data_IF_568141664282
#
_entry.id   IF_568141664282
#
_cell.length_a   1.000
_cell.length_b   1.000
_cell.length_c   1.000
_cell.angle_alpha   90.00
_cell.angle_beta   90.00
_cell.angle_gamma   90.00
#
_symmetry.space_group_name_H-M   'P 1'
#
loop_
_entity.id
_entity.type
_entity.pdbx_description
1 polymer ?
#
# COMPACT_ATOMS: atom_id res chain seq x y z
N UNK A 1 -8.80 25.21 2.19
CA UNK A 1 -8.85 23.42 2.28
C UNK A 1 -8.11 22.27 3.65
N UNK A 2 -6.76 23.13 4.17
CA UNK A 2 -6.76 22.78 5.38
C UNK A 2 -7.56 23.32 7.12
N UNK A 3 -8.41 24.56 6.71
CA UNK A 3 -9.74 24.84 7.80
C UNK A 3 -10.32 23.78 7.26
N UNK A 4 -10.95 23.40 6.27
CA UNK A 4 -12.14 22.62 6.04
C UNK A 4 -12.17 21.10 6.51
N UNK A 5 -10.70 20.49 6.63
CA UNK A 5 -10.14 19.48 7.13
C UNK A 5 -10.07 19.08 8.11
N UNK A 6 -9.89 20.83 9.04
CA UNK A 6 -9.87 20.48 10.39
C UNK A 6 -11.40 21.03 11.50
N UNK A 7 -12.27 21.64 10.54
CA UNK A 7 -13.47 21.74 10.83
C UNK A 7 -14.19 20.42 10.36
N UNK A 8 -14.54 19.87 9.74
CA UNK A 8 -14.95 18.52 9.13
C UNK A 8 -14.61 17.36 10.11
N UNK A 9 -13.22 17.29 9.95
CA UNK A 9 -12.79 15.74 10.21
C UNK A 9 -12.74 15.92 11.96
N UNK A 10 -12.94 17.32 12.73
CA UNK A 10 -12.55 16.89 13.97
C UNK A 10 -14.13 16.76 14.36
N UNK A 11 -15.48 16.95 13.86
CA UNK A 11 -16.78 17.15 14.30
C UNK A 11 -16.70 15.42 15.01
N UNK A 12 -17.80 15.28 15.63
CA UNK A 12 -18.53 14.11 16.01
C UNK A 12 -19.14 13.16 14.91
N UNK A 13 -19.08 12.17 14.60
CA UNK A 13 -19.66 11.48 13.24
C UNK A 13 -19.64 12.69 11.84
N UNK A 14 -19.21 12.81 11.04
CA UNK A 14 -18.92 14.55 10.24
C UNK A 14 -19.76 13.23 8.82
N UNK A 15 -19.19 12.05 8.64
CA UNK A 15 -20.22 11.66 7.39
C UNK A 15 -18.92 11.96 6.21
N UNK A 16 -19.70 11.60 4.98
CA UNK A 16 -18.93 12.04 3.66
C UNK A 16 -18.29 13.69 3.36
N UNK A 17 -16.97 14.08 2.99
CA UNK A 17 -16.64 14.94 2.95
C UNK A 17 -16.23 14.87 1.07
N UNK A 18 -16.52 15.13 0.24
CA UNK A 18 -16.14 15.62 -1.11
C UNK A 18 -15.32 16.76 -1.80
N UNK A 19 -14.19 16.56 -1.71
CA UNK A 19 -13.59 17.83 -2.17
C UNK A 19 -13.00 17.71 -3.81
N UNK A 20 -13.43 18.68 -4.19
CA UNK A 20 -13.76 18.58 -5.54
C UNK A 20 -12.59 19.80 -6.38
N UNK A 21 -11.64 19.60 -6.20
CA UNK A 21 -10.27 20.69 -6.95
C UNK A 21 -10.04 20.00 -8.27
N UNK A 22 -9.07 21.23 -9.10
CA UNK A 22 -8.35 20.25 -10.22
C UNK A 22 -6.88 20.05 -9.68
N UNK A 23 -6.83 18.67 -10.88
CA UNK A 23 -5.13 18.21 -10.43
C UNK A 23 -3.89 19.46 -10.54
N UNK A 24 -3.22 19.17 -9.56
CA UNK A 24 -1.98 19.87 -9.35
C UNK A 24 -2.51 21.36 -8.12
N UNK A 25 -3.45 20.90 -7.70
CA UNK A 25 -3.79 22.11 -6.74
C UNK A 25 -3.43 22.30 -5.23
N UNK A 26 -2.25 20.99 -5.20
CA UNK A 26 -1.83 20.68 -3.90
C UNK A 26 -2.73 19.61 -2.95
N UNK A 27 -3.56 19.07 -3.34
CA UNK A 27 -4.23 18.25 -2.57
C UNK A 27 -4.06 17.40 -1.95
N UNK A 28 -2.86 16.29 -2.38
CA UNK A 28 -1.90 15.51 -1.73
C UNK A 28 -1.39 16.18 -0.24
N UNK A 29 -0.43 17.09 -0.94
CA UNK A 29 0.04 17.96 -0.08
C UNK A 29 -0.73 18.31 1.63
N UNK A 30 -1.82 18.97 1.16
CA UNK A 30 -2.55 19.44 2.18
C UNK A 30 -2.95 18.40 3.23
N UNK A 31 -3.72 17.22 2.35
CA UNK A 31 -4.13 15.97 3.21
C UNK A 31 -3.13 15.13 3.75
N UNK A 32 -1.47 15.48 3.48
CA UNK A 32 -0.38 15.03 4.15
C UNK A 32 0.11 15.98 5.21
N UNK A 33 -0.11 16.84 5.55
CA UNK A 33 -0.16 18.45 6.13
C UNK A 33 -0.95 17.64 7.64
N UNK A 34 -2.44 17.53 7.24
CA UNK A 34 -3.41 17.36 7.73
C UNK A 34 -3.13 15.76 8.63
N UNK A 35 -3.02 14.85 7.92
CA UNK A 35 -2.52 13.73 9.42
C UNK A 35 -1.41 13.79 9.82
N UNK A 36 -0.53 14.35 9.56
CA UNK A 36 0.81 14.82 10.01
C UNK A 36 0.31 15.66 11.54
N UNK A 37 -0.27 16.81 10.94
CA UNK A 37 -0.86 17.57 12.57
C UNK A 37 -1.35 16.57 13.68
N UNK A 38 -2.18 15.61 12.91
CA UNK A 38 -3.52 15.17 13.98
C UNK A 38 -3.37 13.89 14.27
N UNK A 39 -2.13 13.18 13.90
CA UNK A 39 -2.04 11.77 14.08
C UNK A 39 -1.94 11.43 15.65
N UNK A 40 -1.40 12.37 16.36
CA UNK A 40 -1.59 12.12 17.94
C UNK A 40 -2.82 12.17 18.81
N UNK A 41 -3.42 13.24 18.10
CA UNK A 41 -4.73 13.52 18.41
C UNK A 41 -5.94 12.04 18.80
N UNK A 42 -6.07 12.16 17.11
CA UNK A 42 -6.71 10.46 16.60
C UNK A 42 -5.82 9.15 17.53
N UNK A 43 -5.14 9.37 17.69
CA UNK A 43 -4.47 8.16 17.97
C UNK A 43 -5.00 7.75 19.97
N UNK A 44 -4.89 9.20 20.19
CA UNK A 44 -5.26 9.05 21.57
C UNK A 44 -6.63 8.74 21.65
N UNK A 45 -7.57 9.35 20.83
CA UNK A 45 -9.07 8.68 20.70
C UNK A 45 -9.34 7.79 20.13
N UNK A 46 -8.06 6.76 19.84
CA UNK A 46 -8.44 5.41 19.02
C UNK A 46 -8.81 5.81 17.80
N UNK A 47 -8.70 6.64 17.26
CA UNK A 47 -9.61 7.01 15.83
C UNK A 47 -8.58 6.61 14.34
N UNK A 48 -8.56 5.63 13.98
CA UNK A 48 -7.53 5.23 12.66
C UNK A 48 -7.78 5.71 11.33
N UNK A 49 -6.96 6.33 10.88
CA UNK A 49 -6.81 7.57 9.82
C UNK A 49 -6.21 6.35 8.18
N UNK A 50 -7.19 5.44 7.50
CA UNK A 50 -7.05 4.85 6.41
C UNK A 50 -6.93 6.14 4.44
N UNK A 51 -5.83 6.06 4.64
CA UNK A 51 -5.23 6.61 2.92
C UNK A 51 -5.44 5.18 2.14
N UNK A 52 -6.42 5.60 1.20
CA UNK A 52 -6.57 4.51 0.37
C UNK A 52 -5.96 4.95 -1.27
N UNK A 53 -5.55 4.14 -2.03
CA UNK A 53 -5.07 4.91 -3.81
C UNK A 53 -5.26 3.81 -4.58
N UNK A 54 -5.92 4.04 -6.20
CA UNK A 54 -5.76 3.32 -6.75
C UNK A 54 -4.53 3.17 -7.62
N UNK A 55 -3.23 4.29 -7.07
CA UNK A 55 -2.20 4.37 -7.81
C UNK A 55 -1.33 4.70 -6.89
N UNK A 56 -0.53 2.75 -6.69
CA UNK A 56 0.14 2.96 -6.03
C UNK A 56 1.88 4.14 -6.11
N UNK A 57 2.01 4.45 -7.16
CA UNK A 57 3.42 5.40 -7.81
C UNK A 57 3.26 6.71 -6.64
N UNK A 58 1.89 6.94 -6.85
CA UNK A 58 1.04 8.52 -6.00
C UNK A 58 0.85 8.15 -4.73
N UNK A 59 1.25 7.42 -4.15
CA UNK A 59 1.26 7.13 -2.99
C UNK A 59 2.42 8.02 -1.74
N UNK A 60 2.00 8.87 -1.08
CA UNK A 60 3.06 10.26 -0.57
C UNK A 60 3.23 8.90 0.46
N UNK A 61 3.94 8.15 0.51
CA UNK A 61 4.32 7.53 2.11
C UNK A 61 5.95 8.33 2.17
N UNK A 62 6.55 8.66 0.95
CA UNK A 62 8.15 9.20 1.66
C UNK A 62 7.42 10.45 1.72
N UNK A 63 7.02 11.37 1.15
CA UNK A 63 6.52 12.11 1.61
C UNK A 63 5.93 12.70 3.05
N UNK A 64 5.09 11.82 3.30
CA UNK A 64 4.93 11.50 4.92
C UNK A 64 5.99 11.75 6.02
N UNK A 65 6.54 10.44 5.05
CA UNK A 65 8.01 10.21 6.03
C UNK A 65 8.93 11.34 6.04
N UNK A 66 9.22 12.08 5.03
CA UNK A 66 9.86 13.40 5.08
C UNK A 66 9.31 14.31 6.63
N UNK A 67 8.21 14.59 6.93
CA UNK A 67 7.69 15.01 7.74
C UNK A 67 7.91 15.12 8.98
N UNK A 68 8.20 13.37 9.64
CA UNK A 68 8.44 13.11 11.10
C UNK A 68 10.05 13.05 10.81
N UNK A 69 10.79 13.19 9.80
CA UNK A 69 12.22 13.54 9.62
C UNK A 69 12.28 14.88 10.12
N UNK A 70 12.00 15.46 9.35
CA UNK A 70 12.18 17.14 9.57
C UNK A 70 12.07 17.59 10.84
N UNK A 71 11.34 16.73 11.84
CA UNK A 71 10.87 17.22 13.01
C UNK A 71 11.49 16.37 14.04
N UNK A 72 12.58 15.48 13.45
CA UNK A 72 13.32 14.20 14.61
C UNK A 72 12.67 13.48 15.09
N UNK A 73 11.17 13.05 14.76
CA UNK A 73 10.39 11.99 14.75
C UNK A 73 10.12 10.82 13.74
N UNK A 74 11.06 10.47 13.74
CA UNK A 74 11.34 9.48 12.55
C UNK A 74 10.76 7.82 13.33
N UNK A 75 10.92 7.79 14.62
CA UNK A 75 10.42 6.68 15.68
C UNK A 75 8.90 6.53 15.39
N UNK A 76 8.50 7.77 15.64
CA UNK A 76 6.81 7.75 15.57
C UNK A 76 6.29 7.50 14.81
N UNK A 77 6.50 7.64 13.51
CA UNK A 77 6.52 7.36 11.90
C UNK A 77 6.18 6.00 12.06
N UNK A 78 7.51 5.25 12.30
CA UNK A 78 7.24 3.71 12.49
C UNK A 78 6.26 3.04 13.18
N UNK A 79 6.18 3.98 14.53
CA UNK A 79 5.08 3.53 15.85
C UNK A 79 3.82 4.02 15.08
N UNK A 80 3.43 4.76 14.28
CA UNK A 80 2.04 5.33 13.72
C UNK A 80 1.42 4.97 12.82
N UNK A 81 2.55 4.26 11.72
CA UNK A 81 2.17 4.48 10.27
C UNK A 81 2.58 3.05 9.67
N UNK A 82 1.12 2.50 9.38
CA UNK A 82 1.00 1.09 8.55
C UNK A 82 1.04 0.91 7.36
N UNK A 83 2.00 1.22 6.48
CA UNK A 83 1.89 0.98 5.34
C UNK A 83 1.63 -0.44 4.61
N UNK A 84 0.41 -0.89 4.15
CA UNK A 84 -0.10 -2.68 3.51
C UNK A 84 0.15 -2.43 2.28
N UNK A 85 0.87 -3.03 1.50
CA UNK A 85 0.90 -3.47 -0.60
C UNK A 85 -0.53 -4.58 -0.18
N UNK A 86 -0.62 -4.31 -1.72
CA UNK A 86 -0.84 -5.27 -2.40
C UNK A 86 -0.97 -7.08 -1.99
N UNK A 87 -1.44 -7.69 -2.10
CA UNK A 87 -1.16 -9.40 -1.60
C UNK A 87 -0.19 -9.64 -2.81
N UNK A 88 -0.54 -8.90 -4.22
CA UNK A 88 0.05 -9.48 -5.50
C UNK A 88 1.67 -8.45 -5.41
N UNK A 89 1.77 -7.43 -5.31
CA UNK A 89 3.05 -6.28 -4.93
C UNK A 89 3.76 -7.60 -4.15
N UNK A 90 3.37 -7.58 -2.96
CA UNK A 90 3.95 -8.33 -1.34
C UNK A 90 4.68 -9.58 -2.07
N UNK A 91 4.13 -10.39 -2.82
CA UNK A 91 3.81 -11.48 -3.27
C UNK A 91 5.20 -11.39 -4.30
N UNK A 92 5.25 -10.49 -5.82
CA UNK A 92 6.03 -10.01 -6.55
C UNK A 92 7.44 -9.90 -5.74
N UNK A 93 7.53 -8.67 -4.62
CA UNK A 93 8.79 -8.67 -4.23
C UNK A 93 9.42 -9.58 -3.29
N UNK A 94 8.58 -10.12 -2.50
CA UNK A 94 9.12 -11.11 -1.37
C UNK A 94 9.41 -12.57 -1.74
N UNK A 95 8.35 -13.48 -2.69
CA UNK A 95 8.34 -14.77 -2.47
C UNK A 95 9.81 -15.37 -3.08
N UNK A 96 10.80 -14.57 -3.66
CA UNK A 96 11.73 -15.07 -4.12
C UNK A 96 12.73 -14.95 -3.10
N UNK A 97 12.06 -14.20 -2.11
CA UNK A 97 13.50 -14.16 -0.78
C UNK A 97 13.52 -14.85 0.12
N UNK A 98 12.22 -15.23 0.56
CA UNK A 98 11.45 -16.24 1.15
C UNK A 98 11.43 -17.57 0.61
N UNK A 99 11.66 -18.18 -0.57
CA UNK A 99 11.25 -19.01 -1.35
C UNK A 99 11.64 -20.77 -0.14
N UNK A 100 12.95 -20.60 0.28
CA UNK A 100 13.70 -21.58 1.33
C UNK A 100 13.11 -21.36 2.62
N UNK A 101 12.54 -20.46 3.26
CA UNK A 101 11.61 -20.59 4.77
C UNK A 101 10.52 -20.92 4.14
N UNK A 102 9.53 -21.35 3.49
CA UNK A 102 8.32 -21.22 3.05
C UNK A 102 8.64 -23.42 2.82
N UNK A 103 7.59 -24.03 4.11
CA UNK A 103 7.85 -24.99 4.56
C UNK A 103 6.42 -26.01 3.04
N UNK A 104 7.43 -26.95 2.89
CA UNK A 104 6.49 -27.72 1.31
C UNK A 104 5.26 -28.38 1.19
N UNK A 105 4.81 -28.38 2.28
CA UNK A 105 2.91 -28.22 1.89
C UNK A 105 2.30 -27.23 1.64
N UNK A 106 3.34 -25.97 1.38
CA UNK A 106 2.90 -24.72 0.52
C UNK A 106 3.30 -24.54 -0.73
N UNK A 107 4.12 -25.89 -1.68
CA UNK A 107 5.13 -25.96 -2.35
C UNK A 107 3.96 -26.73 -3.52
N UNK A 108 2.74 -25.90 -4.12
CA UNK A 108 2.08 -26.92 -4.64
C UNK A 108 2.11 -26.75 -6.07
N UNK A 109 1.37 -26.89 -6.61
CA UNK A 109 1.47 -27.14 -8.49
C UNK A 109 1.48 -25.15 -8.92
N UNK A 110 0.43 -24.47 -7.83
CA UNK A 110 -0.26 -23.31 -8.46
C UNK A 110 1.26 -22.10 -7.67
N UNK A 111 1.57 -22.82 -6.62
CA UNK A 111 3.44 -22.49 -5.88
C UNK A 111 3.89 -22.00 -6.69
N UNK A 112 4.60 -23.41 -7.64
CA UNK A 112 5.93 -23.51 -8.73
C UNK A 112 5.58 -22.45 -9.63
N UNK A 113 4.12 -22.87 -10.18
CA UNK A 113 3.72 -22.00 -11.64
C UNK A 113 3.88 -20.28 -10.94
N UNK A 114 3.17 -19.89 -9.90
CA UNK A 114 3.99 -18.62 -9.04
C UNK A 114 5.26 -17.57 -9.28
N UNK A 115 6.03 -19.11 -8.71
CA UNK A 115 7.76 -18.60 -8.49
C UNK A 115 8.05 -18.53 -9.80
N UNK A 116 7.44 -19.62 -10.97
CA UNK A 116 7.99 -19.33 -11.67
C UNK A 116 7.56 -18.30 -12.97
N UNK A 117 6.95 -17.90 -12.59
CA UNK A 117 6.56 -16.64 -13.61
C UNK A 117 7.10 -14.71 -12.86
N UNK A 118 7.28 -15.27 -11.35
CA UNK A 118 8.47 -13.98 -10.70
C UNK A 118 9.43 -13.83 -11.40
N UNK A 119 10.08 -15.46 -11.45
CA UNK A 119 11.76 -15.80 -12.03
C UNK A 119 11.54 -15.01 -13.06
N UNK A 120 10.53 -15.54 -14.08
CA UNK A 120 10.71 -14.88 -15.62
C UNK A 120 10.71 -13.79 -15.23
N UNK A 121 9.93 -12.81 -14.93
CA UNK A 121 9.84 -11.28 -14.35
C UNK A 121 11.14 -10.48 -13.97
N UNK A 122 11.50 -11.38 -13.64
CA UNK A 122 13.22 -10.80 -13.31
C UNK A 122 14.33 -10.66 -14.63
N UNK A 123 13.88 -11.16 -15.38
CA UNK A 123 14.53 -10.92 -16.96
C UNK A 123 14.41 -9.66 -17.12
N UNK A 124 15.71 -8.61 -17.06
CA UNK A 124 15.29 -7.42 -17.77
C UNK A 124 15.35 -7.09 -19.39
N UNK A 125 15.79 -8.42 -20.16
CA UNK A 125 15.76 -8.75 -21.27
C UNK A 125 13.90 -8.46 -21.81
N UNK A 126 12.85 -8.86 -21.16
CA UNK A 126 11.91 -9.54 -21.72
C UNK A 126 11.01 -8.17 -22.27
N UNK A 127 10.87 -8.04 -23.58
CA UNK A 127 9.84 -7.25 -23.46
C UNK A 127 8.32 -6.70 -22.92
N UNK A 128 8.18 -5.23 -22.12
CA UNK A 128 7.13 -4.51 -21.68
C UNK A 128 5.87 -5.50 -22.03
N UNK A 129 5.46 -5.64 -23.09
CA UNK A 129 3.87 -6.14 -23.34
C UNK A 129 3.63 -7.78 -22.62
N UNK A 130 5.10 -7.96 -22.85
CA UNK A 130 5.09 -9.59 -22.36
C UNK A 130 5.01 -9.64 -20.96
N UNK A 131 5.72 -8.54 -20.30
CA UNK A 131 5.93 -7.86 -18.47
C UNK A 131 4.60 -7.89 -17.87
N UNK A 132 3.75 -7.06 -18.69
CA UNK A 132 2.41 -6.14 -18.61
C UNK A 132 1.65 -7.56 -18.38
N UNK A 133 1.83 -8.60 -19.33
CA UNK A 133 1.09 -9.92 -19.53
C UNK A 133 1.07 -10.62 -18.59
N UNK A 134 2.19 -11.28 -18.24
CA UNK A 134 2.66 -11.83 -16.61
C UNK A 134 1.98 -11.48 -15.54
N UNK A 135 2.37 -9.75 -15.34
CA UNK A 135 1.96 -9.38 -14.17
C UNK A 135 0.42 -8.96 -14.01
N UNK A 136 -0.34 -9.25 -15.24
CA UNK A 136 -1.84 -9.37 -14.79
C UNK A 136 -2.20 -10.38 -15.00
N UNK A 137 -1.80 -11.76 -15.17
CA UNK A 137 -1.89 -13.41 -15.21
C UNK A 137 -1.33 -13.63 -13.51
N UNK A 138 -0.51 -12.87 -12.98
CA UNK A 138 -0.38 -13.03 -11.50
C UNK A 138 -1.55 -12.81 -10.57
N UNK A 139 -1.51 -11.35 -10.71
CA UNK A 139 -2.54 -10.10 -9.95
C UNK A 139 -3.87 -10.97 -10.49
N UNK A 140 -4.67 -11.48 -11.11
CA UNK A 140 -6.31 -12.10 -11.61
C UNK A 140 -6.14 -13.00 -11.04
N UNK A 141 -4.67 -13.63 -11.14
CA UNK A 141 -5.41 -15.33 -11.82
C UNK A 141 -4.43 -16.15 -10.52
N UNK A 142 -3.17 -16.28 -10.64
CA UNK A 142 -1.97 -17.14 -10.10
C UNK A 142 -2.32 -16.52 -8.72
N UNK A 143 -1.94 -15.33 -7.97
CA UNK A 143 -1.59 -14.99 -6.75
C UNK A 143 -3.25 -15.57 -6.22
N UNK A 144 -4.54 -15.05 -6.75
CA UNK A 144 -5.62 -14.85 -5.89
C UNK A 144 -6.16 -16.79 -5.91
N UNK A 145 -5.53 -17.48 -7.13
CA UNK A 145 -5.66 -18.82 -6.65
C UNK A 145 -4.41 -19.37 -5.29
N UNK A 146 -3.42 -19.06 -5.79
CA UNK A 146 -2.58 -19.94 -4.26
C UNK A 146 -3.16 -19.21 -3.80
N UNK A 147 -3.40 -18.16 -3.14
CA UNK A 147 -3.78 -17.93 -1.63
C UNK A 147 -5.47 -18.17 -0.90
N UNK A 148 -6.35 -18.73 -2.13
CA UNK A 148 -7.56 -19.47 -1.69
C UNK A 148 -7.32 -20.83 -1.00
N UNK A 149 -6.55 -21.72 -1.89
CA UNK A 149 -5.93 -22.78 -1.68
C UNK A 149 -5.54 -23.01 -0.26
N UNK A 150 -4.59 -21.57 0.34
CA UNK A 150 -3.58 -21.67 1.56
C UNK A 150 -4.08 -20.89 2.88
N UNK A 151 -5.29 -19.97 2.03
CA UNK A 151 -6.14 -18.93 3.29
C UNK A 151 -7.34 -18.81 3.18
N UNK A 152 -8.22 -19.85 3.32
CA UNK A 152 -9.12 -20.01 3.66
C UNK A 152 -9.52 -19.04 4.40
N UNK A 153 -10.38 -17.87 4.62
CA UNK A 153 -11.24 -17.21 5.71
C UNK A 153 -12.52 -17.42 4.88
#
# INVERSE_FOLDING_TARGET
MEQILNEYCKQINPGLLLLSRPTGSGKTYTVLNFIYSNYEEFAAQNIKILFITNLKKKLPIDELKERFIADGKEDEFEKYVLFIDSNTDTVLKNLLTIDDEIPDQFKTEIYKKLKSHIEILQNRQLPKEVKDSWETEIRKIIEPKFRREHLSF
#
